data_IF_720720740252
#
_entry.id   IF_720720740252
#
_cell.length_a   1.000
_cell.length_b   1.000
_cell.length_c   1.000
_cell.angle_alpha   90.00
_cell.angle_beta   90.00
_cell.angle_gamma   90.00
#
_symmetry.space_group_name_H-M   'P 1'
#
loop_
_entity.id
_entity.type
_entity.pdbx_description
1 polymer ?
#
# COMPACT_ATOMS: atom_id res chain seq x y z
N UNK A 1 -18.44 12.09 -4.72
CA UNK A 1 -19.06 12.54 -3.43
C UNK A 1 -20.08 13.58 -3.02
N UNK A 2 -20.55 14.28 -4.29
CA UNK A 2 -21.66 15.34 -4.18
C UNK A 2 -23.00 14.63 -4.48
N UNK A 3 -22.91 13.22 -5.11
CA UNK A 3 -24.52 12.97 -5.14
C UNK A 3 -24.68 11.43 -3.78
N UNK A 4 -23.68 11.36 -3.02
CA UNK A 4 -23.93 10.58 -1.98
C UNK A 4 -24.10 9.02 -2.44
N UNK A 5 -24.13 8.24 -1.77
CA UNK A 5 -24.53 6.59 -1.61
C UNK A 5 -24.47 5.98 -0.76
N UNK A 6 -24.92 4.53 -0.61
CA UNK A 6 -25.14 3.54 0.67
C UNK A 6 -23.57 3.38 1.26
N UNK A 7 -22.87 3.60 0.31
CA UNK A 7 -20.93 3.40 1.06
C UNK A 7 -20.25 4.36 1.20
N UNK A 8 -20.54 5.41 1.42
CA UNK A 8 -20.39 6.76 1.59
C UNK A 8 -19.28 6.77 3.49
N UNK A 9 -19.03 7.54 3.47
CA UNK A 9 -18.55 8.50 2.81
C UNK A 9 -17.73 8.57 1.84
N UNK A 10 -17.60 9.16 0.49
CA UNK A 10 -16.44 8.85 -0.32
C UNK A 10 -15.36 9.88 -0.91
N UNK A 11 -15.20 10.61 0.58
CA UNK A 11 -13.98 11.13 0.85
C UNK A 11 -12.90 10.26 1.60
N UNK A 12 -11.43 9.88 1.57
CA UNK A 12 -10.87 9.14 2.21
C UNK A 12 -10.33 9.75 4.07
N UNK A 13 -10.15 10.93 3.74
CA UNK A 13 -10.03 11.85 4.73
C UNK A 13 -10.62 12.04 6.10
N UNK A 14 -12.49 11.08 4.93
CA UNK A 14 -13.21 11.38 6.06
C UNK A 14 -14.07 10.02 6.84
N UNK A 15 -12.99 9.31 6.42
CA UNK A 15 -13.07 8.06 6.88
C UNK A 15 -11.61 6.95 7.76
N UNK A 16 -11.16 8.30 8.34
CA UNK A 16 -10.08 7.72 9.25
C UNK A 16 -10.34 6.87 10.08
N UNK A 17 -11.18 6.27 11.12
CA UNK A 17 -11.71 5.64 11.94
C UNK A 17 -11.38 4.18 11.65
N UNK A 18 -11.95 4.24 10.33
CA UNK A 18 -12.49 2.68 9.84
C UNK A 18 -10.69 2.48 9.12
N UNK A 19 -10.04 2.83 8.90
CA UNK A 19 -8.06 2.80 8.62
C UNK A 19 -7.64 2.03 9.76
N UNK A 20 -8.65 2.68 10.82
CA UNK A 20 -7.64 2.92 12.18
C UNK A 20 -7.59 1.57 12.56
N UNK A 21 -8.87 1.03 12.90
CA UNK A 21 -9.38 -0.10 13.03
C UNK A 21 -9.26 -1.31 12.47
N UNK A 22 -9.11 -0.98 10.88
CA UNK A 22 -8.66 -2.10 10.55
C UNK A 22 -7.07 -2.13 10.41
N UNK A 23 -5.86 -1.52 10.27
CA UNK A 23 -4.81 -1.82 10.69
C UNK A 23 -4.36 -2.19 12.13
N UNK A 24 -5.30 -1.77 13.16
CA UNK A 24 -4.85 -2.61 14.48
C UNK A 24 -5.41 -3.78 14.41
N UNK A 25 -6.64 -4.03 13.74
CA UNK A 25 -6.80 -5.57 13.41
C UNK A 25 -5.41 -6.19 12.43
N UNK A 26 -4.97 -5.84 12.07
CA UNK A 26 -3.91 -6.74 11.26
C UNK A 26 -2.62 -6.50 12.13
N UNK A 27 -2.35 -5.49 13.28
CA UNK A 27 -1.37 -5.80 13.70
C UNK A 27 -1.74 -7.16 15.26
N UNK A 28 -3.00 -6.92 15.67
CA UNK A 28 -3.73 -8.13 16.37
C UNK A 28 -3.53 -9.44 15.62
N UNK A 29 -3.66 -9.73 14.54
CA UNK A 29 -3.79 -11.11 14.29
C UNK A 29 -2.28 -11.44 13.52
N UNK A 30 -1.22 -10.24 13.52
CA UNK A 30 0.36 -10.82 13.15
C UNK A 30 0.28 -10.00 11.86
N UNK A 31 -0.46 -10.11 11.17
CA UNK A 31 0.01 -9.39 9.71
C UNK A 31 0.22 -7.72 9.75
N UNK A 32 0.47 -6.67 10.70
CA UNK A 32 1.14 -6.02 10.51
C UNK A 32 2.00 -5.70 11.92
N UNK A 33 3.13 -4.82 11.92
CA UNK A 33 3.65 -4.67 13.14
C UNK A 33 3.87 -3.12 13.37
N UNK A 34 3.86 -2.68 14.68
CA UNK A 34 4.49 -1.49 14.61
C UNK A 34 5.77 -0.85 14.68
N UNK A 35 6.29 0.30 13.70
CA UNK A 35 7.33 0.57 13.55
C UNK A 35 7.85 2.35 14.17
N UNK A 36 8.74 2.20 14.97
CA UNK A 36 9.04 3.39 15.84
C UNK A 36 10.76 4.07 15.11
N UNK A 37 10.97 3.31 14.17
CA UNK A 37 11.57 4.14 12.91
C UNK A 37 11.44 6.06 12.66
N UNK A 38 12.71 6.75 13.32
CA UNK A 38 12.79 8.26 12.57
C UNK A 38 13.08 8.28 11.42
N UNK A 39 12.29 9.24 10.53
CA UNK A 39 12.72 9.41 9.15
C UNK A 39 13.91 9.74 8.73
N UNK A 40 14.76 10.25 9.71
CA UNK A 40 16.02 10.36 9.69
C UNK A 40 17.11 8.83 9.11
N UNK A 41 16.78 8.23 10.16
CA UNK A 41 17.22 6.34 10.51
C UNK A 41 16.91 5.98 9.06
N UNK A 42 15.26 6.17 8.52
CA UNK A 42 15.01 5.28 7.01
C UNK A 42 15.51 5.95 5.84
N UNK A 43 16.08 7.38 5.97
CA UNK A 43 16.99 8.30 5.15
C UNK A 43 17.88 7.58 4.74
N UNK A 44 18.79 7.25 6.33
CA UNK A 44 20.08 6.99 6.10
C UNK A 44 19.82 5.09 5.93
N UNK A 45 19.55 4.51 5.97
CA UNK A 45 19.14 3.42 5.34
C UNK A 45 18.99 3.49 4.02
N UNK A 46 17.94 4.37 3.09
CA UNK A 46 18.18 4.25 1.97
C UNK A 46 19.12 4.78 1.18
N UNK A 47 19.89 5.85 1.84
CA UNK A 47 21.24 6.16 1.05
C UNK A 47 22.37 4.93 0.68
N UNK A 48 22.45 4.38 2.42
CA UNK A 48 23.49 3.35 2.29
C UNK A 48 23.06 1.96 1.29
N UNK A 49 21.62 1.70 1.24
CA UNK A 49 21.82 0.78 0.35
C UNK A 49 21.56 1.16 -1.27
N UNK A 50 21.16 2.39 -1.88
CA UNK A 50 21.20 2.68 -3.08
C UNK A 50 22.80 2.83 -3.10
N UNK A 51 23.90 3.80 -1.75
CA UNK A 51 25.43 3.26 -2.03
C UNK A 51 25.60 1.88 -2.75
N UNK A 52 25.22 0.84 -2.23
CA UNK A 52 26.03 -0.84 -2.30
C UNK A 52 24.81 -0.88 -3.41
N UNK A 53 23.66 -0.46 -4.34
CA UNK A 53 23.49 -1.02 -5.30
C UNK A 53 22.50 -2.03 -5.07
N UNK A 54 22.16 -2.01 -3.83
CA UNK A 54 20.99 -2.62 -3.25
C UNK A 54 19.67 -1.84 -3.60
N UNK A 55 18.92 -3.16 -3.20
CA UNK A 55 17.44 -2.67 -3.65
C UNK A 55 16.96 -1.84 -2.11
N UNK A 56 16.30 -0.77 -2.93
CA UNK A 56 15.55 0.45 -1.15
C UNK A 56 14.64 -0.23 -0.76
N UNK A 57 14.66 -0.95 0.60
CA UNK A 57 13.54 -2.01 1.40
C UNK A 57 14.19 -1.46 2.69
N UNK A 58 12.87 -1.44 3.58
CA UNK A 58 12.79 -1.73 5.18
C UNK A 58 13.51 -2.53 5.77
N UNK A 59 14.66 -2.48 6.64
CA UNK A 59 15.39 -3.90 7.15
C UNK A 59 14.86 -4.15 8.47
N UNK A 60 13.14 -4.15 8.32
CA UNK A 60 12.39 -4.88 9.39
C UNK A 60 13.31 -4.52 10.72
N UNK A 61 13.53 -3.24 11.18
CA UNK A 61 14.18 -3.08 12.72
C UNK A 61 13.09 -3.00 13.63
N UNK A 62 11.89 -3.12 13.36
CA UNK A 62 11.11 -2.88 14.36
C UNK A 62 10.18 -4.72 14.32
N UNK A 63 10.36 -5.51 13.51
CA UNK A 63 9.98 -6.01 13.54
C UNK A 63 9.81 -7.35 14.78
N UNK A 64 10.96 -7.57 15.45
CA UNK A 64 11.10 -8.19 16.64
C UNK A 64 11.21 -7.43 18.02
N UNK A 65 9.89 -6.65 17.94
CA UNK A 65 9.81 -5.66 19.21
C UNK A 65 8.71 -6.46 19.74
N UNK A 66 9.04 -6.47 21.06
CA UNK A 66 8.26 -7.31 22.34
C UNK A 66 7.12 -6.44 22.48
N UNK A 67 5.86 -7.20 22.78
CA UNK A 67 4.99 -6.71 23.36
C UNK A 67 4.54 -5.73 24.50
N UNK A 68 5.66 -6.07 25.08
CA UNK A 68 5.89 -5.06 26.18
C UNK A 68 7.14 -3.84 25.91
N UNK A 69 8.22 -3.82 25.22
CA UNK A 69 8.73 -2.71 24.07
C UNK A 69 7.43 -1.60 23.58
N UNK A 70 6.76 -2.37 23.10
CA UNK A 70 5.75 -1.65 21.89
C UNK A 70 5.16 -1.07 22.83
N UNK A 71 4.37 -1.43 24.19
CA UNK A 71 3.13 -1.02 24.90
C UNK A 71 3.81 0.16 25.69
N UNK A 72 4.99 0.12 26.36
CA UNK A 72 5.94 1.22 26.76
C UNK A 72 6.41 2.35 25.90
N UNK A 73 6.57 2.44 24.55
CA UNK A 73 6.79 3.12 23.79
C UNK A 73 5.37 4.05 23.54
N UNK A 74 4.65 3.36 23.28
CA UNK A 74 3.21 3.62 23.35
C UNK A 74 2.69 4.10 24.06
N UNK A 75 2.86 4.21 25.42
CA UNK A 75 2.84 4.97 26.31
C UNK A 75 3.51 5.93 26.64
N UNK A 76 4.95 6.08 25.94
CA UNK A 76 5.31 7.38 26.25
C UNK A 76 5.01 8.32 25.29
N UNK A 77 4.00 7.94 24.02
CA UNK A 77 3.62 8.57 22.86
C UNK A 77 4.32 8.68 22.01
N UNK A 78 5.71 7.96 21.79
CA UNK A 78 6.28 7.96 20.79
C UNK A 78 5.64 7.60 19.76
N UNK A 79 5.78 8.51 18.57
CA UNK A 79 5.38 8.42 17.20
C UNK A 79 5.77 7.33 16.29
N UNK A 80 4.79 6.62 15.56
CA UNK A 80 4.97 5.44 15.43
C UNK A 80 4.10 4.91 14.43
N UNK A 81 4.92 4.28 13.02
CA UNK A 81 4.05 4.22 11.75
C UNK A 81 3.20 2.44 12.32
N UNK A 82 2.58 1.50 11.24
CA UNK A 82 1.97 0.22 11.24
C UNK A 82 2.43 -0.29 9.70
N UNK A 83 3.21 -0.91 9.86
CA UNK A 83 3.56 -1.59 8.52
C UNK A 83 3.20 -2.62 8.03
N UNK A 84 2.93 -3.27 6.83
CA UNK A 84 2.41 -4.40 6.59
C UNK A 84 3.50 -5.73 6.67
N UNK A 85 3.86 -6.92 7.25
CA UNK A 85 4.15 -7.56 6.90
C UNK A 85 4.34 -8.32 6.00
N UNK A 86 5.02 -8.72 5.39
CA UNK A 86 5.61 -9.24 4.20
C UNK A 86 5.57 -10.51 3.91
N UNK A 87 4.57 -11.95 4.48
CA UNK A 87 5.58 -13.17 4.55
C UNK A 87 6.47 -13.96 3.68
N UNK A 88 6.76 -14.73 3.77
CA UNK A 88 7.82 -15.28 2.61
C UNK A 88 6.90 -16.11 1.71
N UNK A 89 7.75 -16.42 0.73
CA UNK A 89 7.23 -17.21 -0.37
C UNK A 89 6.64 -16.02 -1.77
N UNK A 90 5.66 -16.51 -2.37
CA UNK A 90 5.08 -15.70 -3.54
C UNK A 90 2.82 -15.68 -3.81
N UNK A 91 3.42 -14.87 -4.35
CA UNK A 91 1.97 -14.21 -4.74
C UNK A 91 1.86 -14.28 -6.62
N UNK A 92 0.43 -14.72 -6.84
CA UNK A 92 0.04 -15.33 -7.74
C UNK A 92 -1.06 -14.01 -8.04
N UNK A 93 -1.19 -12.90 -8.98
CA UNK A 93 -1.93 -12.29 -9.35
C UNK A 93 -2.60 -12.56 -10.53
N UNK A 94 -4.01 -13.15 -10.38
CA UNK A 94 -4.58 -13.20 -12.04
C UNK A 94 -5.11 -12.00 -12.75
N UNK A 95 -4.78 -11.37 -13.39
CA UNK A 95 -4.79 -10.23 -14.22
C UNK A 95 -5.76 -10.59 -15.39
N UNK A 96 -7.25 -9.45 -15.79
CA UNK A 96 -7.77 -10.12 -16.93
C UNK A 96 -7.39 -9.94 -18.17
N UNK A 97 -5.89 -8.89 -18.30
CA UNK A 97 -5.38 -8.76 -19.10
C UNK A 97 -4.30 -9.31 -19.72
N UNK A 98 -3.16 -9.31 -18.46
CA UNK A 98 -1.93 -9.66 -18.36
C UNK A 98 -1.69 -11.45 -17.96
N UNK A 99 -3.12 -12.13 -17.76
CA UNK A 99 -3.28 -13.41 -17.12
C UNK A 99 -2.85 -13.74 -15.94
N UNK A 100 -1.72 -14.89 -15.63
CA UNK A 100 -1.18 -14.99 -14.59
C UNK A 100 0.04 -14.59 -14.03
N UNK A 101 0.17 -13.47 -13.38
CA UNK A 101 1.45 -12.66 -13.24
C UNK A 101 2.30 -13.45 -11.57
N UNK A 102 3.60 -13.96 -11.35
CA UNK A 102 4.08 -14.35 -10.31
C UNK A 102 4.92 -13.17 -9.57
N UNK A 103 5.01 -12.98 -8.25
CA UNK A 103 6.01 -12.13 -7.58
C UNK A 103 6.54 -12.75 -6.64
N UNK A 104 7.60 -12.72 -6.15
CA UNK A 104 8.34 -13.36 -4.90
C UNK A 104 8.39 -12.04 -4.30
N UNK A 105 7.69 -12.81 -2.72
CA UNK A 105 8.20 -12.01 -1.84
C UNK A 105 9.50 -11.01 -1.55
N UNK A 106 10.27 -11.92 -1.87
CA UNK A 106 11.74 -11.47 -1.34
C UNK A 106 11.94 -10.05 -2.08
N UNK A 107 11.47 -9.87 -3.19
CA UNK A 107 11.55 -8.13 -3.83
C UNK A 107 10.15 -7.21 -3.37
N UNK A 108 9.53 -7.57 -2.35
CA UNK A 108 8.51 -6.82 -1.79
C UNK A 108 8.81 -6.10 -0.81
N UNK A 109 9.04 -4.92 -0.33
CA UNK A 109 9.07 -4.21 0.66
C UNK A 109 7.55 -4.63 1.67
N UNK A 110 8.10 -4.35 3.28
CA UNK A 110 7.72 -4.09 4.03
C UNK A 110 6.89 -2.42 4.58
N UNK A 111 5.61 -2.23 3.85
CA UNK A 111 5.43 -1.10 3.29
C UNK A 111 4.25 -0.30 4.24
N UNK A 112 4.82 0.62 4.79
CA UNK A 112 3.88 1.37 5.84
C UNK A 112 2.06 1.61 5.31
N UNK A 113 1.21 0.96 6.01
CA UNK A 113 -0.02 1.24 6.35
C UNK A 113 -0.46 2.37 6.79
N UNK A 114 -0.64 3.05 7.93
CA UNK A 114 -0.72 3.76 8.55
C UNK A 114 0.59 4.78 9.38
N UNK A 115 0.44 6.11 8.91
CA UNK A 115 1.52 6.86 9.32
C UNK A 115 1.12 7.26 10.62
N UNK A 116 2.45 8.13 11.36
CA UNK A 116 2.16 8.65 12.18
C UNK A 116 1.21 9.70 12.55
N UNK A 117 0.73 10.09 11.65
CA UNK A 117 -0.28 11.41 12.00
C UNK A 117 -1.19 11.19 11.80
N UNK A 118 -1.75 9.43 11.70
CA UNK A 118 -2.86 9.28 12.17
C UNK A 118 -3.49 8.97 10.26
N UNK A 119 -3.19 9.55 9.11
CA UNK A 119 -3.53 8.41 7.87
C UNK A 119 -3.48 7.55 7.40
N UNK A 120 -3.96 6.81 6.56
CA UNK A 120 -3.68 5.45 6.35
C UNK A 120 -2.11 5.96 4.49
N UNK A 121 -2.29 4.91 4.38
CA UNK A 121 -1.37 5.48 3.05
C UNK A 121 -2.15 4.43 1.89
N UNK A 122 -2.00 4.91 0.80
CA UNK A 122 -2.73 4.75 -0.28
C UNK A 122 -3.37 3.01 -0.43
N UNK A 123 -2.01 2.44 0.01
CA UNK A 123 -2.63 0.61 0.23
C UNK A 123 -3.81 -0.02 0.92
N UNK A 124 -3.66 0.78 2.41
CA UNK A 124 -4.54 0.11 2.97
C UNK A 124 -5.98 0.81 2.99
N UNK A 125 -5.93 2.07 2.36
CA UNK A 125 -7.32 3.02 1.96
C UNK A 125 -7.65 2.25 1.28
N UNK A 126 -7.26 2.09 0.07
CA UNK A 126 -7.45 1.44 -1.70
C UNK A 126 -8.60 0.00 -1.12
N UNK A 127 -7.56 -0.67 -0.55
CA UNK A 127 -7.80 -2.65 -0.34
C UNK A 127 -9.52 -2.11 0.50
N UNK A 128 -8.65 -1.64 1.85
CA UNK A 128 -10.75 -1.49 2.80
C UNK A 128 -11.70 -0.44 2.17
N UNK A 129 -11.72 0.36 1.25
CA UNK A 129 -12.04 1.01 0.44
C UNK A 129 -12.91 0.11 -0.59
N UNK A 130 -12.34 -0.53 -1.33
CA UNK A 130 -12.61 -1.59 -2.10
C UNK A 130 -13.33 -2.26 -2.29
N UNK A 131 -12.93 -2.90 -0.59
CA UNK A 131 -14.31 -3.99 -0.11
C UNK A 131 -15.04 -3.27 0.69
N UNK A 132 -15.40 -2.26 1.22
CA UNK A 132 -16.44 -1.64 1.43
C UNK A 132 -17.63 -1.05 1.07
N UNK A 133 -17.24 -0.72 -0.40
CA UNK A 133 -17.86 -0.05 -1.25
C UNK A 133 -17.62 -1.35 -2.42
N UNK A 134 -17.63 -2.38 -2.00
CA UNK A 134 -18.26 -3.91 -3.11
C UNK A 134 -17.62 -3.70 -4.46
N UNK A 135 -16.69 -3.46 -4.45
CA UNK A 135 -16.26 -2.92 -5.96
C UNK A 135 -15.78 -4.58 -6.34
N UNK A 136 -16.12 -4.75 -7.97
CA UNK A 136 -16.45 -6.30 -8.22
C UNK A 136 -15.09 -6.03 -8.96
N UNK A 137 -14.46 -5.52 -9.58
CA UNK A 137 -13.37 -4.80 -10.35
C UNK A 137 -12.74 -4.20 -10.55
N UNK A 138 -11.56 -3.66 -10.61
CA UNK A 138 -10.33 -3.02 -10.74
C UNK A 138 -9.59 -2.40 -11.54
N UNK A 139 -10.31 -1.77 -12.71
CA UNK A 139 -9.50 -1.33 -13.80
C UNK A 139 -8.59 -0.11 -13.55
N UNK A 140 -7.11 -0.03 -13.29
CA UNK A 140 -6.41 0.98 -13.51
C UNK A 140 -5.11 0.87 -14.39
N UNK A 141 -4.37 1.90 -14.67
CA UNK A 141 -3.14 1.52 -15.42
C UNK A 141 -1.92 0.54 -15.09
N UNK A 142 -1.52 0.06 -15.73
CA UNK A 142 -0.30 -1.01 -15.25
C UNK A 142 0.54 -0.69 -14.62
N UNK A 143 0.78 0.83 -13.88
CA UNK A 143 1.54 1.21 -13.22
C UNK A 143 1.31 0.79 -11.66
N UNK A 144 0.22 0.19 -11.72
CA UNK A 144 -0.30 -0.37 -10.38
C UNK A 144 -0.20 -1.49 -10.07
N UNK A 145 0.15 -2.13 -11.44
CA UNK A 145 0.69 -3.51 -11.24
C UNK A 145 1.29 -4.26 -9.66
N UNK A 146 2.28 -3.64 -9.81
CA UNK A 146 3.63 -3.76 -8.79
C UNK A 146 3.02 -3.48 -7.34
N UNK A 147 1.78 -3.53 -7.23
CA UNK A 147 1.47 -2.90 -6.08
C UNK A 147 0.44 -3.97 -5.64
N UNK A 148 -0.32 -4.73 -6.80
CA UNK A 148 -1.13 -6.02 -6.71
C UNK A 148 -1.29 -7.02 -5.73
N UNK A 149 0.29 -7.53 -5.92
CA UNK A 149 0.43 -8.63 -4.66
C UNK A 149 0.44 -8.06 -3.15
N UNK A 150 0.75 -6.72 -2.71
CA UNK A 150 0.97 -5.85 -1.48
C UNK A 150 -1.02 -6.10 -1.21
N UNK A 151 -1.48 -6.03 -2.41
CA UNK A 151 -3.20 -5.66 -1.81
C UNK A 151 -3.79 -7.00 -1.95
N UNK A 152 -3.38 -8.24 -2.53
CA UNK A 152 -3.43 -9.31 -2.94
C UNK A 152 -3.29 -9.85 -0.83
N UNK A 153 -2.11 -9.64 -0.80
CA UNK A 153 -1.64 -10.23 0.38
C UNK A 153 -2.32 -9.62 1.73
N UNK A 154 -2.80 -7.88 1.45
CA UNK A 154 -4.11 -7.60 2.83
C UNK A 154 -5.66 -7.80 2.41
N UNK A 155 -6.41 -8.48 1.43
CA UNK A 155 -7.32 -8.72 1.42
C UNK A 155 -7.67 -10.11 2.30
N UNK A 156 -6.18 -11.36 1.58
CA UNK A 156 -6.19 -12.22 2.46
C UNK A 156 -5.91 -12.20 3.81
N UNK A 157 -5.44 -10.93 4.66
CA UNK A 157 -4.55 -11.33 5.45
C UNK A 157 -6.01 -10.37 6.48
N UNK A 158 -6.90 -9.84 6.07
CA UNK A 158 -8.10 -8.74 6.37
C UNK A 158 -9.29 -10.17 6.59
N UNK A 159 -9.62 -11.20 5.74
CA UNK A 159 -10.40 -11.85 4.87
C UNK A 159 -11.64 -11.98 4.04
N UNK A 160 -10.98 -10.54 3.65
CA UNK A 160 -11.67 -10.21 2.66
C UNK A 160 -11.50 -10.50 0.85
N UNK A 161 -12.72 -10.89 -0.17
CA UNK A 161 -12.29 -11.33 -1.37
C UNK A 161 -11.52 -10.41 -1.92
N UNK A 162 -10.56 -10.62 -2.85
CA UNK A 162 -10.34 -9.65 -3.70
C UNK A 162 -11.13 -9.28 -5.05
N UNK A 163 -11.11 -7.88 -5.71
CA UNK A 163 -11.90 -7.57 -6.58
C UNK A 163 -11.22 -8.36 -7.90
N UNK A 164 -11.75 -8.94 -9.04
CA UNK A 164 -11.22 -9.14 -10.31
C UNK A 164 -10.30 -7.72 -11.02
N UNK A 165 -9.12 -7.78 -11.00
CA UNK A 165 -8.44 -7.31 -11.73
C UNK A 165 -8.13 -6.81 -13.27
N UNK A 166 -8.01 -5.42 -13.88
CA UNK A 166 -7.61 -5.44 -15.44
C UNK A 166 -6.28 -4.09 -15.29
N UNK A 167 -5.15 -4.36 -15.28
CA UNK A 167 -4.32 -3.45 -15.63
C UNK A 167 -4.49 -3.00 -17.61
N UNK A 168 -4.50 -1.66 -16.83
CA UNK A 168 -4.82 -1.10 -18.69
C UNK A 168 -3.24 -0.65 -19.17
N UNK A 169 -3.09 -1.14 -20.46
CA UNK A 169 -1.82 -0.62 -20.87
C UNK A 169 -1.29 1.20 -20.54
N UNK A 170 -0.41 1.66 -20.79
CA UNK A 170 0.47 2.40 -20.80
C UNK A 170 -0.31 3.41 -21.80
N UNK A 171 -0.72 4.81 -21.65
CA UNK A 171 -0.45 5.74 -22.75
C UNK A 171 1.10 6.34 -23.41
N UNK A 172 0.82 6.04 -24.35
CA UNK A 172 2.61 6.54 -25.31
C UNK A 172 2.39 7.44 -26.03
N UNK A 173 3.10 8.25 -26.09
CA UNK A 173 3.45 9.15 -27.02
C UNK A 173 3.69 8.70 -28.68
N UNK A 174 3.39 9.45 -29.64
CA UNK A 174 4.03 8.67 -30.88
C UNK A 174 5.55 8.60 -31.41
N UNK A 175 6.54 8.95 -30.54
CA UNK A 175 7.81 8.40 -30.40
C UNK A 175 7.84 7.00 -29.22
N UNK A 176 6.53 6.63 -28.70
CA UNK A 176 6.74 5.48 -27.73
C UNK A 176 7.20 5.22 -26.33
N UNK A 177 7.45 6.62 -25.99
CA UNK A 177 7.48 7.40 -24.62
C UNK A 177 6.63 7.07 -23.92
N UNK A 178 6.75 7.11 -22.55
CA UNK A 178 5.66 7.27 -21.79
C UNK A 178 4.87 8.87 -21.79
N UNK A 179 3.55 9.00 -22.03
CA UNK A 179 3.31 9.92 -21.73
C UNK A 179 3.22 10.60 -20.63
N UNK A 180 4.09 12.10 -20.36
CA UNK A 180 4.10 12.56 -19.33
C UNK A 180 4.14 14.19 -19.76
N UNK A 181 4.04 14.50 -18.52
CA UNK A 181 3.45 15.93 -18.34
C UNK A 181 4.63 17.09 -18.19
N UNK A 182 5.83 16.85 -18.78
CA UNK A 182 6.84 17.34 -19.67
C UNK A 182 6.75 17.59 -20.82
N UNK A 183 5.99 17.08 -21.73
CA UNK A 183 5.93 17.19 -23.00
C UNK A 183 4.47 17.60 -23.70
N UNK A 184 3.71 18.59 -22.84
CA UNK A 184 2.67 19.10 -23.87
C UNK A 184 1.25 18.79 -22.91
N UNK A 185 0.54 19.49 -23.86
CA UNK A 185 -1.32 19.56 -23.12
C UNK A 185 -1.71 17.91 -22.62
N UNK A 186 -1.72 17.51 -21.66
CA UNK A 186 -2.20 16.18 -21.03
C UNK A 186 -3.29 16.46 -20.21
N UNK A 187 -3.34 17.65 -19.55
CA UNK A 187 -4.86 18.17 -19.21
C UNK A 187 -5.86 17.60 -19.53
N UNK A 188 -6.98 17.06 -19.74
CA UNK A 188 -8.41 17.48 -20.08
C UNK A 188 -8.96 18.51 -20.76
N UNK A 189 -8.30 19.62 -19.00
CA UNK A 189 -8.65 20.74 -19.67
C UNK A 189 -7.82 21.65 -20.77
N UNK A 190 -6.55 20.88 -21.12
CA UNK A 190 -6.22 21.51 -22.62
C UNK A 190 -6.57 21.26 -24.00
N UNK A 191 -8.11 20.36 -24.13
CA UNK A 191 -8.59 20.14 -24.83
C UNK A 191 -10.19 20.54 -24.89
#
# INVERSE_FOLDING_TARGET
>A
PTKGGPHGPYIQSQRLPIYKEHAEKLVECGHAYRCFCTPERLSNLRASQTRHGEATMYDRACLGLTEQEIAERVARGDAHTIRLKIPEGKTVVKDLLRGYVQFDHAGIDDQVLMKSDGYPTYHLANVIDDHAMEISHVIRGEEWLPSTPKHVILYKALGFQPPQFAHLGLLLNEDRTKLSKRQGDVAVEDF
#
